data_IF_038607507626
#
_entry.id   IF_038607507626
#
_cell.length_a   1.000
_cell.length_b   1.000
_cell.length_c   1.000
_cell.angle_alpha   90.00
_cell.angle_beta   90.00
_cell.angle_gamma   90.00
#
_symmetry.space_group_name_H-M   'P 1'
#
loop_
_entity.id
_entity.type
_entity.pdbx_description
1 polymer ?
#
# COMPACT_ATOMS: atom_id res chain seq x y z
N UNK A 1 -6.24 2.10 19.42
CA UNK A 1 -6.62 1.97 18.58
C UNK A 1 -7.36 2.49 17.75
N UNK A 2 -7.51 1.68 16.24
CA UNK A 2 -7.75 2.31 14.60
C UNK A 2 -8.82 3.13 14.99
N UNK A 3 -9.03 4.41 14.47
CA UNK A 3 -10.33 4.80 14.18
C UNK A 3 -10.36 4.69 12.78
N UNK A 4 -9.72 4.18 11.78
CA UNK A 4 -9.60 4.19 10.58
C UNK A 4 -11.00 3.92 9.96
N UNK A 5 -11.81 4.75 9.44
CA UNK A 5 -13.59 4.32 8.21
C UNK A 5 -13.12 3.21 7.58
N UNK A 6 -13.34 1.99 7.69
CA UNK A 6 -12.74 0.70 7.08
C UNK A 6 -13.84 0.41 5.81
N UNK A 7 -13.45 0.37 4.65
CA UNK A 7 -14.29 -0.31 3.20
C UNK A 7 -14.98 0.98 2.94
N UNK A 8 -14.35 2.09 3.56
CA UNK A 8 -14.91 3.87 3.13
C UNK A 8 -14.29 3.86 2.24
N UNK A 9 -14.09 4.94 1.18
CA UNK A 9 -13.07 5.75 -0.12
C UNK A 9 -13.68 7.07 0.52
N UNK A 10 -12.20 7.51 0.50
CA UNK A 10 -12.08 8.78 1.77
C UNK A 10 -10.51 9.52 0.51
N UNK A 11 -10.57 10.68 0.28
CA UNK A 11 -9.11 11.80 0.10
C UNK A 11 -8.06 12.19 1.08
N UNK A 12 -6.94 11.77 0.80
CA UNK A 12 -6.23 12.87 1.89
C UNK A 12 -4.94 13.31 0.62
N UNK A 13 -4.48 14.23 1.45
CA UNK A 13 -3.44 15.00 0.91
C UNK A 13 -2.23 14.45 1.51
N UNK A 14 -0.86 14.24 1.13
CA UNK A 14 -0.03 13.44 1.46
C UNK A 14 1.06 13.98 0.69
N UNK A 15 1.97 14.47 1.90
CA UNK A 15 3.83 15.01 1.48
C UNK A 15 4.16 14.09 0.63
N UNK A 16 5.27 14.09 0.14
CA UNK A 16 6.39 13.26 -0.40
C UNK A 16 6.92 12.72 0.22
N UNK A 17 7.01 11.36 1.06
CA UNK A 17 7.37 10.49 1.35
C UNK A 17 8.43 9.47 1.25
N UNK A 18 10.12 9.98 1.83
CA UNK A 18 10.99 9.14 1.75
C UNK A 18 11.08 7.72 2.03
N UNK A 19 11.69 7.14 1.09
CA UNK A 19 11.54 5.32 1.19
C UNK A 19 12.48 4.56 0.65
N UNK A 20 12.87 3.65 1.38
CA UNK A 20 13.89 2.38 0.76
C UNK A 20 12.65 1.75 0.03
N UNK A 21 12.92 1.19 -1.36
CA UNK A 21 12.14 0.65 -2.71
C UNK A 21 13.21 -1.11 -2.72
N UNK A 22 12.57 -2.07 -3.28
CA UNK A 22 12.65 -2.66 -4.09
C UNK A 22 11.76 -3.23 -5.26
N UNK A 23 12.30 -2.88 -6.43
CA UNK A 23 11.22 -3.20 -7.87
C UNK A 23 11.55 -4.42 -7.94
N UNK A 24 10.50 -5.26 -7.42
CA UNK A 24 10.83 -7.12 -7.70
C UNK A 24 8.97 -7.83 -7.97
N UNK A 25 9.05 -8.09 -8.64
CA UNK A 25 7.52 -8.80 -8.80
C UNK A 25 7.83 -10.09 -7.80
N UNK A 26 6.25 -9.99 -6.88
CA UNK A 26 6.00 -11.15 -6.38
C UNK A 26 4.51 -11.25 -6.31
N UNK A 27 4.34 -12.65 -6.18
CA UNK A 27 2.47 -12.71 -5.76
C UNK A 27 2.24 -12.80 -4.25
N UNK A 28 2.84 -13.33 -3.54
CA UNK A 28 2.39 -14.41 -2.56
C UNK A 28 3.21 -13.73 -0.90
N UNK A 29 2.79 -13.40 -0.14
CA UNK A 29 3.31 -12.89 0.95
C UNK A 29 4.47 -14.16 1.70
N UNK A 30 4.92 -15.07 1.53
CA UNK A 30 5.96 -15.79 1.49
C UNK A 30 6.77 -15.28 0.28
N UNK A 31 6.73 -14.60 -0.61
CA UNK A 31 7.67 -13.97 -1.21
C UNK A 31 7.80 -12.84 -0.93
N UNK A 32 6.96 -12.69 -0.80
CA UNK A 32 7.10 -10.78 -0.03
C UNK A 32 8.47 -10.88 1.01
N UNK A 33 8.17 -12.02 1.99
CA UNK A 33 8.75 -11.69 3.06
C UNK A 33 10.54 -11.79 2.99
N UNK A 34 11.56 -12.19 2.14
CA UNK A 34 12.77 -11.88 1.67
C UNK A 34 12.91 -10.99 1.36
N UNK A 35 12.06 -9.96 0.53
CA UNK A 35 12.23 -8.73 -0.02
C UNK A 35 11.82 -7.61 1.18
N UNK A 36 11.13 -7.71 2.54
CA UNK A 36 11.13 -6.87 3.26
C UNK A 36 12.54 -7.17 4.12
N UNK A 37 12.86 -8.33 4.32
CA UNK A 37 14.11 -8.58 4.70
C UNK A 37 15.45 -8.07 4.08
N UNK A 38 15.48 -8.14 2.81
CA UNK A 38 16.24 -7.51 2.19
C UNK A 38 16.34 -5.58 2.57
N UNK A 39 15.49 -5.24 2.35
CA UNK A 39 15.27 -3.64 2.79
C UNK A 39 15.59 -3.01 4.59
N UNK A 40 15.42 -4.31 4.98
CA UNK A 40 15.55 -3.87 6.49
C UNK A 40 17.15 -3.82 6.23
N UNK A 41 17.99 -4.83 5.44
CA UNK A 41 19.38 -4.36 5.78
C UNK A 41 20.01 -3.21 5.35
N UNK A 42 18.80 -1.56 5.01
CA UNK A 42 19.47 -0.49 4.73
C UNK A 42 19.46 0.81 6.28
N UNK A 43 18.60 -0.08 6.98
CA UNK A 43 18.79 0.84 8.24
C UNK A 43 18.24 -0.65 9.72
N UNK A 44 18.45 -0.55 9.74
CA UNK A 44 18.39 -2.26 10.69
C UNK A 44 17.56 -1.44 12.10
N UNK A 45 18.57 -0.45 12.83
CA UNK A 45 18.14 0.38 14.31
C UNK A 45 16.75 0.99 13.83
N UNK A 46 15.84 1.11 12.51
CA UNK A 46 14.95 1.65 12.38
C UNK A 46 13.46 0.67 12.50
N UNK A 47 13.93 -0.03 12.51
CA UNK A 47 13.03 -1.57 12.52
C UNK A 47 12.44 -1.98 13.67
N UNK A 48 12.64 -1.45 15.42
CA UNK A 48 12.19 -1.28 16.28
C UNK A 48 11.32 -0.26 16.72
N UNK A 49 11.52 1.18 15.78
CA UNK A 49 10.67 1.78 16.62
C UNK A 49 9.64 2.34 16.30
N UNK A 50 9.18 1.91 14.34
CA UNK A 50 8.02 2.09 14.28
C UNK A 50 7.25 0.94 14.30
N UNK A 51 6.11 0.16 14.23
CA UNK A 51 5.38 -0.76 13.99
C UNK A 51 5.58 -0.92 12.49
N UNK A 52 4.10 -1.02 11.64
CA UNK A 52 4.35 -1.49 10.65
C UNK A 52 3.34 -0.35 9.88
N UNK A 53 3.21 0.76 10.27
CA UNK A 53 2.73 2.27 9.41
C UNK A 53 3.78 2.07 8.14
N UNK A 54 4.99 1.98 8.05
CA UNK A 54 5.73 2.32 7.07
C UNK A 54 6.02 1.39 6.23
N UNK A 55 5.57 0.09 6.39
CA UNK A 55 5.43 -0.96 5.46
C UNK A 55 4.58 -1.44 4.36
N UNK A 56 4.97 -1.11 2.48
CA UNK A 56 3.62 -1.34 2.09
C UNK A 56 4.35 -1.78 0.47
N UNK A 57 3.45 -2.37 -0.34
CA UNK A 57 3.96 -2.89 -1.80
C UNK A 57 3.21 -1.73 -2.61
N UNK A 58 3.85 -2.12 -4.08
CA UNK A 58 3.51 -1.42 -4.78
C UNK A 58 2.56 -2.51 -6.25
N UNK A 59 1.35 -2.49 -6.43
CA UNK A 59 0.54 -2.55 -7.29
C UNK A 59 0.60 -1.94 -8.72
N UNK A 60 0.58 -2.85 -10.11
CA UNK A 60 0.46 -2.06 -11.14
C UNK A 60 -1.23 -1.21 -11.25
N UNK A 61 -1.00 -0.58 -11.75
CA UNK A 61 -2.79 0.12 -11.93
C UNK A 61 -3.01 -0.67 -12.84
N UNK A 62 -2.37 -0.76 -14.14
CA UNK A 62 -2.58 -1.19 -15.46
C UNK A 62 -3.23 -3.34 -14.87
N UNK A 63 -2.08 -3.45 -14.49
CA UNK A 63 -2.64 -5.13 -13.84
C UNK A 63 -3.48 -4.70 -13.25
N UNK A 64 -4.04 -3.90 -12.29
CA UNK A 64 -5.33 -3.88 -11.38
C UNK A 64 -6.45 -3.81 -12.43
N UNK A 65 -6.76 -2.71 -13.49
CA UNK A 65 -7.87 -3.00 -13.96
C UNK A 65 -8.29 -4.10 -15.54
N UNK A 66 -6.71 -4.90 -15.58
CA UNK A 66 -7.09 -5.71 -16.01
C UNK A 66 -7.69 -7.53 -15.17
N UNK A 67 -7.64 -6.82 -14.18
CA UNK A 67 -8.58 -8.16 -12.61
C UNK A 67 -7.29 -8.46 -12.06
N UNK A 68 -6.23 -7.80 -12.20
CA UNK A 68 -5.00 -8.77 -11.93
C UNK A 68 -4.58 -7.97 -10.34
N UNK A 69 -5.13 -8.19 -9.19
CA UNK A 69 -5.20 -7.39 -8.45
C UNK A 69 -3.77 -8.07 -7.00
N UNK A 70 -3.74 -8.88 -7.37
CA UNK A 70 -2.39 -9.44 -6.48
C UNK A 70 -1.28 -9.58 -7.46
N UNK A 71 -0.86 -8.47 -7.99
CA UNK A 71 0.49 -8.48 -8.47
C UNK A 71 1.36 -7.90 -8.26
N UNK A 72 2.14 -7.74 -7.22
CA UNK A 72 2.96 -6.60 -6.84
C UNK A 72 4.07 -6.64 -7.84
N UNK A 73 4.70 -5.36 -7.79
CA UNK A 73 6.17 -4.89 -8.57
C UNK A 73 6.74 -4.65 -7.63
N UNK A 74 7.00 -4.40 -6.61
CA UNK A 74 8.06 -4.30 -5.65
C UNK A 74 7.35 -4.12 -4.33
N UNK A 75 8.14 -3.41 -3.00
CA UNK A 75 8.20 -3.54 -1.65
C UNK A 75 8.85 -2.08 -1.52
N UNK A 76 8.37 -1.89 -0.36
CA UNK A 76 9.33 -0.52 0.22
C UNK A 76 8.83 -0.39 2.04
N UNK A 77 9.75 0.34 2.57
CA UNK A 77 9.92 0.62 3.58
C UNK A 77 9.87 2.64 3.96
N UNK A 78 9.03 2.97 4.48
CA UNK A 78 9.46 4.71 4.28
C UNK A 78 10.61 4.39 5.55
N UNK A 79 11.40 5.92 5.05
CA UNK A 79 12.64 6.24 5.76
C UNK A 79 13.12 7.46 5.54
N UNK A 80 13.09 8.32 6.05
CA UNK A 80 13.73 9.90 5.96
C UNK A 80 14.66 9.78 5.08
N UNK A 81 15.99 9.20 5.38
CA UNK A 81 16.95 8.73 4.77
C UNK A 81 16.99 7.76 3.17
N UNK A 82 15.59 7.65 3.31
CA UNK A 82 15.32 6.09 2.03
C UNK A 82 16.30 7.10 0.87
N UNK A 83 16.19 6.11 -0.59
CA UNK A 83 16.40 6.78 -1.86
C UNK A 83 15.55 7.18 -2.74
N UNK A 84 14.31 6.46 -2.82
CA UNK A 84 12.99 6.74 -3.54
C UNK A 84 12.58 7.58 -2.83
N UNK A 85 11.28 7.90 -3.24
CA UNK A 85 9.79 8.47 -2.64
C UNK A 85 8.78 7.99 -3.13
N UNK A 86 7.61 8.30 -2.02
CA UNK A 86 5.97 7.90 -2.62
C UNK A 86 5.76 9.26 -3.07
N UNK A 87 5.27 9.76 -4.30
CA UNK A 87 5.84 11.04 -4.44
C UNK A 87 4.14 12.07 -3.46
N UNK A 88 4.19 13.67 -3.45
CA UNK A 88 3.24 14.57 -2.87
C UNK A 88 1.68 14.25 -3.63
N UNK A 89 0.63 14.72 -3.25
CA UNK A 89 -0.27 14.65 -3.94
C UNK A 89 -1.63 14.17 -2.98
N UNK A 90 -2.75 14.15 -3.87
CA UNK A 90 -3.96 13.81 -3.30
C UNK A 90 -4.35 12.47 -4.13
N UNK A 91 -4.27 11.65 -2.85
CA UNK A 91 -4.63 10.16 -2.36
C UNK A 91 -6.20 9.79 -2.64
N UNK A 92 -6.66 9.25 -2.88
CA UNK A 92 -8.26 8.12 -2.67
C UNK A 92 -7.43 7.01 -1.80
N UNK A 93 -8.04 6.93 -0.75
CA UNK A 93 -7.54 5.89 -0.08
C UNK A 93 -9.10 4.80 0.33
N UNK A 94 -8.53 4.20 0.77
CA UNK A 94 -9.28 2.92 1.36
C UNK A 94 -8.80 1.53 2.12
N UNK A 95 -9.50 1.06 3.49
CA UNK A 95 -8.66 0.79 4.46
C UNK A 95 -9.68 -0.73 4.45
N UNK A 96 -9.34 -1.41 4.97
CA UNK A 96 -9.88 -2.96 4.65
C UNK A 96 -9.09 -4.12 6.06
N UNK A 97 -9.85 -4.64 6.68
CA UNK A 97 -9.77 -5.60 7.55
C UNK A 97 -9.74 -6.98 6.88
N UNK A 98 -8.29 -7.80 7.27
CA UNK A 98 -8.42 -9.37 6.57
C UNK A 98 -7.41 -9.51 5.66
N UNK A 99 -7.07 -10.70 4.74
CA UNK A 99 -6.43 -10.95 4.01
C UNK A 99 -6.19 -10.54 2.62
N UNK A 100 -4.90 -10.29 1.96
CA UNK A 100 -5.01 -9.55 0.84
C UNK A 100 -5.55 -9.96 -0.12
N UNK A 101 -6.59 -11.10 -0.46
CA UNK A 101 -7.20 -11.69 -1.12
C UNK A 101 -8.08 -10.73 -1.20
N UNK A 102 -8.62 -9.77 -0.86
CA UNK A 102 -9.86 -9.33 -0.37
C UNK A 102 -9.47 -7.87 -1.49
N UNK A 103 -8.11 -7.91 -1.88
CA UNK A 103 -7.96 -6.93 -3.03
C UNK A 103 -8.91 -7.14 -4.21
N UNK A 104 -9.24 -8.39 -4.72
CA UNK A 104 -10.07 -8.60 -6.06
C UNK A 104 -11.37 -7.93 -5.70
N UNK A 105 -12.14 -7.76 -4.85
CA UNK A 105 -13.45 -6.89 -4.11
C UNK A 105 -12.82 -5.69 -4.05
N UNK A 106 -11.61 -5.18 -3.49
CA UNK A 106 -12.05 -3.92 -2.93
C UNK A 106 -11.09 -2.83 -3.95
N UNK A 107 -9.95 -3.46 -4.61
CA UNK A 107 -9.41 -2.50 -5.83
C UNK A 107 -9.84 -2.45 -6.66
N UNK A 108 -11.27 -3.27 -7.32
CA UNK A 108 -11.83 -2.91 -8.62
C UNK A 108 -13.02 -1.37 -7.24
N UNK A 109 -13.37 -1.49 -6.54
CA UNK A 109 -14.33 -0.57 -5.87
C UNK A 109 -13.19 0.52 -5.35
N UNK A 110 -12.42 0.77 -5.46
CA UNK A 110 -11.33 2.38 -5.35
C UNK A 110 -11.25 2.87 -6.51
N UNK A 111 -10.79 2.08 -7.63
CA UNK A 111 -11.00 2.40 -9.03
C UNK A 111 -11.89 2.65 -9.49
N UNK A 112 -13.19 2.14 -9.20
CA UNK A 112 -14.29 3.09 -9.56
C UNK A 112 -14.75 3.88 -9.04
N UNK A 113 -14.70 4.12 -7.79
CA UNK A 113 -14.76 5.40 -6.71
C UNK A 113 -13.89 6.31 -7.68
N UNK A 114 -12.66 6.46 -7.83
CA UNK A 114 -11.86 7.03 -8.98
C UNK A 114 -12.77 7.89 -10.01
N UNK A 115 -12.89 6.81 -10.61
CA UNK A 115 -13.88 7.64 -11.86
C UNK A 115 -15.01 8.11 -11.53
N UNK A 116 -15.92 7.94 -10.96
CA UNK A 116 -17.30 8.32 -10.32
C UNK A 116 -16.85 9.29 -9.69
N UNK A 117 -15.78 9.84 -9.19
CA UNK A 117 -15.43 11.22 -8.65
C UNK A 117 -14.45 12.33 -9.62
N UNK A 118 -14.49 11.46 -11.32
CA UNK A 118 -14.05 12.11 -12.36
C UNK A 118 -12.11 12.43 -12.01
N UNK A 119 -11.67 11.76 -11.35
CA UNK A 119 -10.15 11.29 -11.21
C UNK A 119 -9.71 10.06 -12.30
N UNK A 120 -8.25 10.40 -12.31
CA UNK A 120 -7.64 9.89 -12.89
C UNK A 120 -6.10 9.47 -12.02
N UNK A 121 -6.11 7.86 -12.09
CA UNK A 121 -4.75 7.37 -11.28
C UNK A 121 -3.34 7.68 -11.62
N UNK A 122 -2.66 8.30 -11.02
CA UNK A 122 -1.08 9.58 -10.99
C UNK A 122 -0.10 8.74 -9.97
N UNK A 123 -0.44 7.36 -10.63
CA UNK A 123 1.44 6.65 -10.23
C UNK A 123 0.82 5.32 -9.56
N UNK A 124 1.32 4.29 -9.36
CA UNK A 124 0.93 2.72 -8.79
C UNK A 124 -0.03 2.82 -7.83
N UNK A 125 -0.02 1.85 -7.49
CA UNK A 125 -1.25 1.40 -6.24
C UNK A 125 -0.64 1.14 -5.06
N UNK A 126 -0.67 1.84 -4.32
CA UNK A 126 0.19 1.44 -2.95
C UNK A 126 -0.64 0.45 -1.79
N UNK A 127 -0.21 -0.73 -1.36
CA UNK A 127 -0.68 -0.99 -0.35
C UNK A 127 0.03 -1.38 1.21
N UNK A 128 -0.61 -0.59 1.62
CA UNK A 128 0.36 -0.19 3.29
C UNK A 128 -0.12 -1.50 4.36
N UNK A 129 0.54 -1.96 5.07
CA UNK A 129 -0.24 -2.67 6.06
C UNK A 129 0.23 -2.03 7.85
N UNK A 130 -1.00 -1.57 8.19
CA UNK A 130 -1.50 -0.88 8.98
C UNK A 130 -1.14 -1.30 10.50
N UNK A 131 -1.97 -2.58 10.51
CA UNK A 131 -2.22 -3.48 12.38
C UNK A 131 -0.53 -3.90 12.51
N UNK A 132 -0.53 -4.26 13.40
CA UNK A 132 0.52 -5.22 13.98
C UNK A 132 0.65 -6.65 13.84
N UNK A 133 1.13 -7.24 13.06
CA UNK A 133 1.13 -8.28 12.72
C UNK A 133 1.76 -8.92 13.56
N UNK A 134 2.78 -8.51 14.81
CA UNK A 134 2.75 -9.35 15.66
C UNK A 134 2.40 -9.40 16.60
N UNK A 135 1.34 -8.84 16.98
CA UNK A 135 0.28 -9.05 18.35
C UNK A 135 -0.73 -10.51 17.34
N UNK A 136 -0.69 -11.05 16.39
CA UNK A 136 -1.52 -11.88 15.98
C UNK A 136 -1.52 -12.44 14.67
N UNK A 137 -1.16 -13.55 14.53
CA UNK A 137 -1.25 -14.59 13.49
C UNK A 137 -2.16 -15.03 12.33
N UNK A 138 -3.95 -13.87 13.40
CA UNK A 138 -5.10 -14.39 11.99
C UNK A 138 -5.07 -13.46 11.29
N UNK A 139 -4.98 -13.92 9.73
CA UNK A 139 -5.26 -12.72 8.44
C UNK A 139 -6.58 -12.04 8.86
N UNK A 140 -7.38 -12.21 9.80
CA UNK A 140 -8.80 -11.86 10.30
C UNK A 140 -8.48 -10.35 10.79
N UNK A 141 -7.25 -10.25 11.42
CA UNK A 141 -6.70 -8.85 12.34
C UNK A 141 -5.88 -8.27 11.70
N UNK A 142 -5.65 -8.58 10.61
CA UNK A 142 -4.44 -7.76 9.52
C UNK A 142 -5.47 -6.42 8.80
N UNK A 143 -4.74 -5.13 9.05
CA UNK A 143 -5.14 -4.36 8.07
C UNK A 143 -4.39 -3.27 7.40
N UNK A 144 -5.20 -3.22 6.28
CA UNK A 144 -4.62 -2.90 5.12
C UNK A 144 -5.09 -1.84 4.59
N UNK A 145 -4.12 -0.54 4.16
CA UNK A 145 -4.66 0.43 3.37
C UNK A 145 -4.66 0.43 2.15
N UNK A 146 -5.17 0.32 1.25
CA UNK A 146 -4.88 0.81 -0.41
C UNK A 146 -4.95 2.59 -0.45
N UNK A 147 -3.82 2.92 -1.13
CA UNK A 147 -3.76 4.43 -1.48
C UNK A 147 -3.42 4.56 -3.01
N UNK A 148 -4.32 5.04 -3.70
CA UNK A 148 -4.39 5.76 -5.13
C UNK A 148 -4.03 7.28 -5.13
N UNK A 149 -2.84 7.33 -5.72
CA UNK A 149 -2.65 8.77 -6.11
C UNK A 149 -3.58 8.94 -7.42
N UNK A 150 -4.31 10.52 -7.16
CA UNK A 150 -5.30 10.69 -8.38
C UNK A 150 -4.98 12.19 -8.91
N UNK A 151 -5.33 12.40 -9.53
CA UNK A 151 -5.37 13.74 -10.56
C UNK A 151 -6.77 13.74 -11.43
N UNK A 152 -6.89 15.37 -11.74
CA UNK A 152 -8.36 15.58 -12.58
C UNK A 152 -8.00 14.35 -13.56
N UNK A 153 -9.25 13.94 -14.19
CA UNK A 153 -8.92 13.20 -15.27
C UNK A 153 -9.40 14.03 -16.43
N UNK A 154 -9.75 15.20 -16.63
CA UNK A 154 -9.74 16.68 -17.37
C UNK A 154 -8.93 17.55 -17.06
#
# INVERSE_FOLDING_TARGET
AFTLPLEQCFAQEFPARRCHSLARPYRTDAEMDPLIQELRRFDPEHLYVWGNDGIGSYLSVEGALAGRCQEYTGVFILHPGGESQLDAGTYLCLGYRGPNTRNAELVPRLLAEARARDLAPAGPLLEFLLADIHTSADDADHVTELQLRVTPAR
#
